data_IF_475287967504
#
_entry.id   IF_475287967504
#
_cell.length_a   1.000
_cell.length_b   1.000
_cell.length_c   1.000
_cell.angle_alpha   90.00
_cell.angle_beta   90.00
_cell.angle_gamma   90.00
#
_symmetry.space_group_name_H-M   'P 1'
#
loop_
_entity.id
_entity.type
_entity.pdbx_description
1 polymer ?
#
# COMPACT_ATOMS: atom_id res chain seq x y z
N UNK A 1 -1.88 16.13 -16.37
CA UNK A 1 -2.57 16.70 -15.58
C UNK A 1 -3.09 16.45 -14.55
N UNK A 2 -4.24 16.60 -13.47
CA UNK A 2 -3.70 16.70 -12.50
C UNK A 2 -3.64 15.09 -11.32
N UNK A 3 -4.76 14.39 -12.05
CA UNK A 3 -4.50 13.08 -11.87
C UNK A 3 -2.80 12.54 -12.06
N UNK A 4 -2.21 12.77 -13.26
CA UNK A 4 -1.31 12.14 -13.20
C UNK A 4 0.21 12.55 -12.56
N UNK A 5 0.05 13.86 -12.13
CA UNK A 5 0.98 14.82 -11.45
C UNK A 5 1.10 13.98 -10.04
N UNK A 6 -0.57 13.97 -9.24
CA UNK A 6 -0.75 13.00 -8.20
C UNK A 6 -0.16 11.67 -8.30
N UNK A 7 -0.22 10.96 -8.80
CA UNK A 7 0.55 9.22 -9.06
C UNK A 7 1.70 9.62 -9.32
N UNK A 8 2.18 10.57 -9.47
CA UNK A 8 3.49 10.70 -9.59
C UNK A 8 3.93 10.89 -7.99
N UNK A 9 3.28 11.95 -7.76
CA UNK A 9 4.06 12.19 -6.37
C UNK A 9 3.83 11.21 -5.21
N UNK A 10 2.53 10.13 -5.41
CA UNK A 10 2.71 9.06 -4.48
C UNK A 10 3.55 8.23 -4.72
N UNK A 11 4.09 7.77 -5.78
CA UNK A 11 5.21 6.95 -6.18
C UNK A 11 6.15 7.23 -5.97
N UNK A 12 6.58 8.30 -5.73
CA UNK A 12 8.10 9.24 -5.27
C UNK A 12 7.50 8.43 -3.74
N UNK A 13 6.55 9.14 -2.84
CA UNK A 13 6.51 9.13 -1.50
C UNK A 13 6.20 7.29 -1.35
N UNK A 14 5.74 6.57 -2.05
CA UNK A 14 5.83 5.56 -1.50
C UNK A 14 7.39 4.91 -1.86
N UNK A 15 7.86 4.73 -2.76
CA UNK A 15 9.52 4.61 -2.95
C UNK A 15 10.33 5.35 -1.03
N UNK A 16 9.80 6.64 -1.05
CA UNK A 16 10.67 7.27 0.12
C UNK A 16 10.18 6.24 1.11
N UNK A 17 8.47 6.25 1.60
CA UNK A 17 8.25 5.30 2.73
C UNK A 17 9.01 3.78 3.02
N UNK A 18 8.80 2.99 2.04
CA UNK A 18 9.57 1.75 1.57
C UNK A 18 11.04 2.13 2.62
N UNK A 19 11.57 3.02 2.03
CA UNK A 19 12.71 3.09 2.50
C UNK A 19 12.81 3.50 3.64
N UNK A 20 12.06 4.24 4.30
CA UNK A 20 11.80 4.45 6.16
C UNK A 20 11.95 2.97 6.92
N UNK A 21 10.30 2.44 5.95
CA UNK A 21 10.12 1.40 6.37
C UNK A 21 11.67 0.25 6.84
N UNK A 22 12.37 0.42 5.79
CA UNK A 22 13.54 -0.52 6.24
C UNK A 22 14.74 0.13 7.18
N UNK A 23 14.73 1.37 6.82
CA UNK A 23 15.93 2.29 7.76
C UNK A 23 15.47 1.47 9.11
N UNK A 24 13.87 1.79 9.58
CA UNK A 24 13.45 2.05 11.05
C UNK A 24 13.76 0.57 11.09
N UNK A 25 13.54 -0.34 10.68
CA UNK A 25 13.39 -2.00 10.97
C UNK A 25 15.04 -2.49 10.90
N UNK A 26 15.66 -1.44 10.87
CA UNK A 26 17.63 -2.08 10.55
C UNK A 26 17.58 -1.54 12.06
N UNK A 27 17.33 -0.33 12.18
CA UNK A 27 17.41 0.26 13.80
C UNK A 27 17.08 0.03 15.02
N UNK A 28 15.57 -1.24 14.37
CA UNK A 28 14.59 -1.99 15.54
C UNK A 28 15.72 -2.94 15.90
N UNK A 29 16.33 -3.53 14.80
CA UNK A 29 17.28 -4.75 14.67
C UNK A 29 18.46 -4.85 15.35
N UNK A 30 19.50 -3.65 15.26
CA UNK A 30 20.32 -2.46 15.97
C UNK A 30 20.06 -2.69 17.42
N UNK A 31 19.05 -2.01 17.61
CA UNK A 31 18.56 -1.92 18.68
C UNK A 31 18.38 -3.43 20.04
N UNK A 32 17.78 -3.95 19.23
CA UNK A 32 17.53 -4.92 19.81
C UNK A 32 19.02 -6.17 20.40
N UNK A 33 19.93 -5.39 19.30
CA UNK A 33 21.42 -6.50 19.26
C UNK A 33 22.32 -5.91 20.47
N UNK A 34 21.85 -4.19 20.92
CA UNK A 34 22.51 -3.75 21.74
C UNK A 34 21.70 -3.45 22.85
N UNK A 35 20.36 -4.49 23.18
CA UNK A 35 20.34 -4.50 24.61
C UNK A 35 20.81 -5.83 25.19
N UNK A 36 20.75 -6.69 24.03
CA UNK A 36 21.48 -8.03 24.53
C UNK A 36 22.53 -8.16 24.69
N UNK A 37 23.22 -7.12 24.38
CA UNK A 37 24.62 -6.90 24.90
C UNK A 37 24.74 -6.23 25.74
N UNK A 38 23.87 -5.43 26.34
CA UNK A 38 23.70 -4.47 27.73
C UNK A 38 24.58 -2.92 27.61
N UNK A 39 24.61 -3.10 26.24
CA UNK A 39 24.67 -1.31 25.97
C UNK A 39 23.58 -0.63 26.06
N UNK A 40 22.11 -1.07 25.39
CA UNK A 40 21.28 0.20 25.60
C UNK A 40 20.03 -0.18 26.69
N UNK A 41 19.57 0.37 27.09
CA UNK A 41 17.90 -0.33 28.07
C UNK A 41 17.00 -0.37 26.51
N UNK A 42 15.92 -1.15 27.33
CA UNK A 42 14.95 -1.66 26.72
C UNK A 42 14.28 -0.43 26.42
N UNK A 43 13.90 0.80 26.55
CA UNK A 43 13.25 1.45 25.93
C UNK A 43 13.89 1.98 24.70
N UNK A 44 15.21 1.98 24.61
CA UNK A 44 15.58 2.24 23.42
C UNK A 44 15.00 1.08 22.27
N UNK A 45 14.81 0.11 22.43
CA UNK A 45 14.54 -1.03 21.53
C UNK A 45 12.47 -0.61 21.38
N UNK A 46 12.29 -0.54 22.58
CA UNK A 46 10.66 -0.01 22.59
C UNK A 46 10.24 1.10 21.31
N UNK A 47 11.35 2.37 21.48
CA UNK A 47 11.24 3.43 20.67
C UNK A 47 11.24 2.88 19.62
N UNK A 48 12.10 2.07 18.94
CA UNK A 48 12.65 1.56 17.57
C UNK A 48 11.85 0.76 17.50
N UNK A 49 10.83 -0.03 18.15
CA UNK A 49 9.34 -0.92 17.59
C UNK A 49 9.15 0.10 17.13
N UNK A 50 7.97 0.98 17.99
CA UNK A 50 7.15 2.19 18.01
C UNK A 50 7.29 3.00 16.45
N UNK A 51 8.53 3.52 16.25
CA UNK A 51 8.96 4.07 15.22
C UNK A 51 9.06 3.26 14.01
N UNK A 52 9.39 2.22 13.69
CA UNK A 52 9.14 1.18 12.64
C UNK A 52 7.96 0.51 12.56
N UNK A 53 6.81 0.42 13.32
CA UNK A 53 5.11 0.58 13.24
C UNK A 53 4.45 1.51 13.39
N UNK A 54 5.10 2.32 13.04
CA UNK A 54 4.39 4.10 12.84
C UNK A 54 4.97 4.23 11.39
N UNK A 55 6.46 3.46 10.99
CA UNK A 55 6.83 3.87 9.47
C UNK A 55 5.85 2.35 8.50
N UNK A 56 5.63 1.85 9.40
CA UNK A 56 4.57 0.82 8.47
C UNK A 56 3.09 1.09 8.08
N UNK A 57 2.65 1.59 9.12
CA UNK A 57 1.37 1.94 9.16
C UNK A 57 1.13 3.23 7.82
N UNK A 58 2.24 4.14 7.89
CA UNK A 58 2.60 5.21 6.85
C UNK A 58 2.13 4.68 5.51
N UNK A 59 3.12 3.77 5.38
CA UNK A 59 3.17 2.68 3.81
C UNK A 59 1.51 2.34 3.98
N UNK A 60 1.41 2.03 4.54
CA UNK A 60 -0.19 0.85 4.54
C UNK A 60 -1.28 2.50 3.80
N UNK A 61 -1.34 3.32 4.96
CA UNK A 61 -2.11 4.61 3.87
C UNK A 61 -1.43 5.01 2.79
N UNK A 62 -0.28 5.25 2.17
CA UNK A 62 0.15 5.37 0.91
C UNK A 62 -0.67 4.37 0.15
N UNK A 63 -0.14 3.13 0.61
CA UNK A 63 -0.74 2.18 -0.76
C UNK A 63 -2.13 2.30 -0.61
N UNK A 64 -2.65 2.52 0.09
CA UNK A 64 -4.25 3.17 -0.17
C UNK A 64 -4.47 4.14 -1.17
N UNK A 65 -3.86 5.61 -0.73
CA UNK A 65 -3.75 6.40 -1.32
C UNK A 65 -3.63 6.22 -3.13
N UNK A 66 -2.41 5.38 -2.71
CA UNK A 66 -2.06 4.74 -4.36
C UNK A 66 -2.60 4.45 -5.23
N UNK A 67 -4.05 3.36 -4.00
CA UNK A 67 -5.35 2.89 -5.10
C UNK A 67 -6.07 3.47 -4.94
N UNK A 68 -6.67 4.28 -4.54
CA UNK A 68 -7.78 5.41 -4.71
C UNK A 68 -7.61 6.05 -5.74
N UNK A 69 -6.01 6.87 -5.65
CA UNK A 69 -5.48 7.20 -7.52
C UNK A 69 -5.41 6.46 -8.38
N UNK A 70 -5.47 5.06 -8.68
CA UNK A 70 -5.17 4.80 -9.87
C UNK A 70 -6.78 4.91 -10.04
N UNK A 71 -7.98 4.33 -9.10
CA UNK A 71 -9.00 4.36 -9.57
C UNK A 71 -9.40 5.65 -10.31
N UNK A 72 -9.09 6.75 -9.46
CA UNK A 72 -9.20 7.92 -10.09
C UNK A 72 -9.29 8.26 -11.71
N UNK A 73 -7.86 7.47 -11.60
CA UNK A 73 -7.11 7.30 -13.11
C UNK A 73 -7.72 7.13 -13.98
N UNK A 74 -8.28 5.81 -13.30
CA UNK A 74 -8.90 4.81 -14.73
C UNK A 74 -10.42 5.86 -15.06
N UNK A 75 -11.11 6.37 -13.95
CA UNK A 75 -12.47 6.67 -14.14
C UNK A 75 -12.30 8.09 -15.58
N UNK A 76 -10.99 8.52 -15.11
CA UNK A 76 -10.99 9.75 -15.85
C UNK A 76 -11.01 9.15 -17.15
N UNK A 77 -9.87 8.71 -17.40
CA UNK A 77 -9.30 7.95 -18.51
C UNK A 77 -9.80 6.88 -19.64
N UNK A 78 -10.90 6.76 -18.87
CA UNK A 78 -11.79 5.63 -19.66
C UNK A 78 -12.96 5.66 -19.18
N UNK A 79 -13.42 7.16 -19.21
CA UNK A 79 -14.82 7.07 -18.98
C UNK A 79 -15.98 6.33 -20.18
N UNK A 80 -15.66 6.36 -21.15
CA UNK A 80 -16.62 5.15 -22.20
C UNK A 80 -15.65 3.97 -22.42
N UNK A 81 -14.75 3.72 -21.77
CA UNK A 81 -13.98 2.14 -21.77
C UNK A 81 -14.57 1.62 -20.89
N UNK A 82 -14.73 2.71 -19.22
CA UNK A 82 -15.26 1.76 -17.97
C UNK A 82 -16.38 1.04 -18.27
N UNK A 83 -16.95 1.15 -18.88
CA UNK A 83 -18.81 0.77 -18.70
C UNK A 83 -18.12 -0.49 -19.26
N UNK A 84 -17.31 -0.99 -20.08
CA UNK A 84 -17.48 -1.74 -20.75
C UNK A 84 -15.76 -2.85 -19.91
N UNK A 85 -15.30 -2.39 -19.05
CA UNK A 85 -14.38 -2.70 -18.28
C UNK A 85 -14.91 -3.58 -17.40
N UNK A 86 -16.25 -2.68 -16.55
CA UNK A 86 -16.62 -2.68 -15.29
C UNK A 86 -17.39 -4.12 -15.69
N UNK A 87 -17.76 -4.13 -16.85
CA UNK A 87 -18.90 -5.53 -16.94
C UNK A 87 -18.05 -6.46 -17.29
N UNK A 88 -16.72 -6.73 -17.47
CA UNK A 88 -15.90 -7.39 -18.13
C UNK A 88 -15.48 -7.90 -16.26
N UNK A 89 -14.96 -7.09 -15.83
CA UNK A 89 -14.52 -7.44 -14.30
C UNK A 89 -15.72 -8.04 -13.41
N UNK A 90 -16.81 -7.82 -13.70
CA UNK A 90 -17.65 -8.37 -12.80
C UNK A 90 -18.60 -9.39 -13.37
N UNK A 91 -18.25 -9.51 -15.22
CA UNK A 91 -19.11 -10.82 -15.28
C UNK A 91 -18.04 -12.11 -15.69
N UNK A 92 -16.65 -12.35 -15.17
CA UNK A 92 -16.06 -13.12 -14.33
C UNK A 92 -17.18 -14.02 -13.86
N UNK A 93 -17.28 -13.39 -12.42
CA UNK A 93 -17.71 -13.93 -11.45
C UNK A 93 -19.20 -14.12 -11.65
N UNK A 94 -19.55 -12.84 -12.16
CA UNK A 94 -21.31 -13.19 -12.00
C UNK A 94 -21.51 -13.78 -13.09
N UNK A 95 -21.26 -13.60 -14.11
CA UNK A 95 -21.41 -14.49 -15.04
C UNK A 95 -20.89 -16.11 -15.26
N UNK A 96 -20.13 -16.06 -14.64
CA UNK A 96 -19.80 -17.19 -14.22
C UNK A 96 -20.96 -18.30 -13.59
N UNK A 97 -21.25 -17.58 -12.88
CA UNK A 97 -22.80 -18.12 -11.66
C UNK A 97 -23.27 -18.10 -12.33
N UNK A 98 -23.44 -16.62 -13.29
CA UNK A 98 -24.98 -16.96 -13.67
C UNK A 98 -25.16 -17.90 -14.69
N UNK A 99 -23.82 -17.72 -15.53
CA UNK A 99 -24.06 -19.20 -16.50
C UNK A 99 -24.08 -20.42 -15.99
N UNK A 100 -23.65 -20.74 -14.80
CA UNK A 100 -23.71 -21.81 -14.30
C UNK A 100 -24.92 -21.84 -13.41
N UNK A 101 -25.67 -20.79 -13.01
CA UNK A 101 -26.47 -21.37 -12.81
C UNK A 101 -27.41 -21.30 -13.53
N UNK A 102 -27.71 -20.36 -14.05
CA UNK A 102 -28.39 -20.61 -15.75
C UNK A 102 -28.52 -21.99 -15.72
N UNK A 103 -27.48 -21.99 -15.91
CA UNK A 103 -27.60 -23.45 -16.47
C UNK A 103 -27.62 -24.59 -15.55
N UNK A 104 -27.98 -24.36 -14.86
CA UNK A 104 -27.79 -24.97 -14.01
C UNK A 104 -28.70 -25.20 -13.94
#
# INVERSE_FOLDING_TARGET
NDALAVRQNIDERLAAQRRLVKATANTYDLSQARFRAGIDGYLTVLDAQRTNYSAQQGLLLLEQANLNNQVELYKTLGGGLKTYSSDQIIAPSSSAERATEAKN
#
